data_IF_894740068617
#
_entry.id   IF_894740068617
#
_cell.length_a   1.000
_cell.length_b   1.000
_cell.length_c   1.000
_cell.angle_alpha   90.00
_cell.angle_beta   90.00
_cell.angle_gamma   90.00
#
_symmetry.space_group_name_H-M   'P 1'
#
loop_
_entity.id
_entity.type
_entity.pdbx_description
1 polymer ?
#
# COMPACT_ATOMS: atom_id res chain seq x y z
N UNK A 1 10.98 -8.91 -7.73
CA UNK A 1 10.09 -7.78 -7.37
C UNK A 1 9.67 -7.87 -6.64
N UNK A 2 9.87 -6.82 -5.49
CA UNK A 2 10.11 -6.54 -3.99
C UNK A 2 8.89 -6.79 -3.16
N UNK A 3 8.84 -7.86 -2.66
CA UNK A 3 7.65 -7.83 -1.82
C UNK A 3 7.48 -6.13 -0.40
N UNK A 4 8.28 -5.53 -0.96
CA UNK A 4 8.37 -4.37 -0.65
C UNK A 4 7.46 -3.41 -1.26
N UNK A 5 7.24 -3.62 -2.60
CA UNK A 5 6.10 -2.43 -3.43
C UNK A 5 5.01 -3.19 -3.45
N UNK A 6 4.56 -4.09 -2.86
CA UNK A 6 3.37 -4.79 -2.39
C UNK A 6 2.66 -3.51 -1.32
N UNK A 7 3.41 -4.05 -0.73
CA UNK A 7 3.06 -2.50 0.74
C UNK A 7 2.28 -1.41 -0.07
N UNK A 8 3.27 -0.72 -0.30
CA UNK A 8 3.02 1.15 -1.06
C UNK A 8 1.67 0.22 -2.32
N UNK A 9 1.24 -0.56 -3.22
CA UNK A 9 0.44 -0.72 -4.08
C UNK A 9 -0.77 -1.10 -3.39
N UNK A 10 -0.58 -1.35 -1.92
CA UNK A 10 -2.63 -1.75 -1.44
C UNK A 10 -2.40 -0.58 -1.29
N UNK A 11 -1.68 0.22 -0.02
CA UNK A 11 -1.57 1.96 0.48
C UNK A 11 -2.30 2.56 -0.54
N UNK A 12 -1.57 2.57 -1.50
CA UNK A 12 -2.15 3.75 -3.46
C UNK A 12 -3.56 3.18 -4.14
N UNK A 13 -4.05 2.55 -3.31
CA UNK A 13 -5.56 1.90 -3.99
C UNK A 13 -6.10 2.56 -3.80
N UNK A 14 -6.12 3.48 -2.35
CA UNK A 14 -6.84 5.07 -2.53
C UNK A 14 -5.65 6.31 -3.05
N UNK A 15 -6.70 6.93 -4.08
CA UNK A 15 -6.32 7.79 -5.17
C UNK A 15 -7.11 8.88 -5.25
N UNK A 16 -6.86 10.11 -5.72
CA UNK A 16 -7.73 11.32 -6.36
C UNK A 16 -8.36 10.97 -7.14
N UNK A 17 -9.46 11.53 -7.55
CA UNK A 17 -10.38 10.86 -8.52
C UNK A 17 -10.49 11.83 -9.98
N UNK A 18 -9.67 12.66 -10.16
CA UNK A 18 -9.41 13.92 -10.60
C UNK A 18 -10.37 15.21 -10.44
N UNK A 19 -11.99 14.99 -9.54
CA UNK A 19 -12.87 15.90 -9.64
C UNK A 19 -13.09 16.96 -7.88
N UNK A 20 -11.60 16.13 -7.30
CA UNK A 20 -11.51 16.77 -5.90
C UNK A 20 -12.15 15.80 -4.91
N UNK A 21 -12.28 14.47 -4.92
CA UNK A 21 -12.66 13.16 -4.05
C UNK A 21 -11.78 12.27 -4.18
N UNK A 22 -12.04 11.40 -3.75
CA UNK A 22 -11.30 10.09 -3.73
C UNK A 22 -11.91 9.17 -4.22
N UNK A 23 -10.83 8.25 -5.37
CA UNK A 23 -11.29 6.74 -5.65
C UNK A 23 -10.49 6.14 -4.72
N UNK A 24 -11.57 4.91 -4.45
CA UNK A 24 -10.84 3.22 -4.02
C UNK A 24 -10.92 2.34 -5.31
N UNK A 25 -10.06 1.45 -5.44
CA UNK A 25 -9.76 0.49 -6.28
C UNK A 25 -10.63 -0.47 -5.73
N UNK A 26 -10.28 -0.65 -4.34
CA UNK A 26 -11.12 -1.98 -3.73
C UNK A 26 -12.76 -1.37 -3.01
N UNK A 27 -13.45 -0.47 -3.91
CA UNK A 27 -14.74 -0.32 -3.73
C UNK A 27 -15.42 -1.51 -3.83
N UNK A 28 -15.32 -2.34 -4.28
CA UNK A 28 -16.17 -3.75 -4.77
C UNK A 28 -15.37 -4.86 -4.98
N UNK A 29 -15.97 -6.22 -5.35
CA UNK A 29 -15.23 -7.32 -5.36
C UNK A 29 -14.65 -7.44 -6.70
N UNK A 30 -15.14 -6.67 -7.91
CA UNK A 30 -14.42 -6.60 -9.28
C UNK A 30 -13.64 -5.68 -9.05
N UNK A 31 -13.33 -5.03 -8.62
CA UNK A 31 -11.99 -4.07 -8.09
C UNK A 31 -11.12 -4.58 -7.29
N UNK A 32 -11.70 -5.69 -6.27
CA UNK A 32 -10.43 -6.71 -5.92
C UNK A 32 -10.08 -7.95 -6.69
N UNK A 33 -11.00 -8.18 -7.60
CA UNK A 33 -10.34 -9.05 -8.84
C UNK A 33 -9.16 -8.72 -9.90
N UNK A 34 -9.55 -7.43 -10.17
CA UNK A 34 -8.54 -6.79 -11.01
C UNK A 34 -7.76 -6.73 -10.52
N UNK A 35 -7.24 -6.14 -9.58
CA UNK A 35 -6.60 -5.49 -8.23
C UNK A 35 -5.42 -7.09 -7.89
N UNK A 36 -5.84 -8.06 -7.97
CA UNK A 36 -5.31 -9.17 -7.31
C UNK A 36 -4.58 -9.92 -8.62
N UNK A 37 -5.52 -9.78 -9.81
CA UNK A 37 -5.28 -10.70 -10.87
C UNK A 37 -3.73 -10.08 -11.41
N UNK A 38 -3.67 -8.52 -11.93
CA UNK A 38 -2.50 -7.77 -11.98
C UNK A 38 -1.54 -8.07 -11.01
N UNK A 39 -1.78 -8.80 -9.99
CA UNK A 39 -0.17 -9.12 -8.94
C UNK A 39 0.33 -10.61 -8.75
N UNK A 40 -0.67 -11.19 -9.27
CA UNK A 40 -0.68 -12.92 -8.92
C UNK A 40 0.58 -13.20 -8.62
N UNK A 41 1.98 -12.95 -9.67
CA UNK A 41 3.46 -13.13 -9.55
C UNK A 41 4.04 -12.90 -8.25
N UNK A 42 3.48 -11.77 -8.03
CA UNK A 42 4.30 -11.00 -7.01
C UNK A 42 3.05 -11.90 -5.29
N UNK A 43 2.04 -12.00 -5.57
CA UNK A 43 1.57 -12.69 -4.55
C UNK A 43 1.92 -13.88 -4.23
N UNK A 44 2.31 -14.54 -4.65
CA UNK A 44 2.80 -16.14 -4.71
C UNK A 44 1.20 -16.54 -4.84
N UNK A 45 0.88 -16.15 -5.98
CA UNK A 45 -0.63 -17.41 -6.31
C UNK A 45 -0.95 -17.47 -7.44
N UNK A 46 0.67 -17.81 -8.34
CA UNK A 46 0.80 -18.51 -10.00
C UNK A 46 0.55 -19.39 -10.15
N UNK A 47 0.65 -20.61 -8.92
CA UNK A 47 -0.05 -21.61 -9.16
C UNK A 47 -1.53 -22.18 -9.20
N UNK A 48 -1.74 -21.56 -8.24
CA UNK A 48 -3.15 -22.14 -8.03
C UNK A 48 -4.01 -20.84 -8.21
N UNK A 49 -3.84 -19.83 -9.02
CA UNK A 49 -4.53 -18.70 -8.85
C UNK A 49 -4.98 -18.01 -8.17
N UNK A 50 -5.21 -16.20 -8.21
CA UNK A 50 -6.24 -15.68 -7.14
C UNK A 50 -7.19 -16.29 -6.37
N UNK A 51 -7.63 -16.06 -5.27
CA UNK A 51 -8.48 -16.59 -4.16
C UNK A 51 -9.65 -15.77 -4.83
N UNK A 52 -11.24 -16.36 -4.57
CA UNK A 52 -12.14 -15.54 -5.38
C UNK A 52 -12.72 -14.44 -4.93
N UNK A 53 -12.68 -13.60 -5.71
CA UNK A 53 -13.12 -11.97 -4.89
C UNK A 53 -14.53 -11.89 -4.56
N UNK A 54 -14.69 -12.21 -2.89
CA UNK A 54 -15.49 -12.06 -2.15
C UNK A 54 -16.14 -11.23 -1.24
N UNK A 55 -16.95 -10.63 -0.64
CA UNK A 55 -17.26 -9.58 0.06
C UNK A 55 -16.57 -9.54 1.64
N UNK A 56 -16.17 -10.84 1.83
CA UNK A 56 -15.21 -11.53 3.11
C UNK A 56 -13.82 -10.46 3.02
N UNK A 57 -13.49 -11.42 1.95
CA UNK A 57 -12.08 -11.40 1.36
C UNK A 57 -11.50 -9.65 1.33
N UNK A 58 -12.28 -9.11 0.31
CA UNK A 58 -12.79 -7.70 0.31
C UNK A 58 -12.85 -6.66 1.62
N UNK A 59 -13.65 -7.21 2.25
CA UNK A 59 -13.82 -6.37 3.95
C UNK A 59 -11.93 -6.99 4.65
N UNK A 60 -11.55 -8.23 4.43
CA UNK A 60 -10.19 -8.24 4.87
C UNK A 60 -9.07 -7.27 4.52
N UNK A 61 -8.76 -7.19 3.19
CA UNK A 61 -7.79 -6.68 2.65
C UNK A 61 -8.30 -4.89 2.76
N UNK A 62 -9.58 -4.69 3.33
CA UNK A 62 -9.43 -3.58 2.87
C UNK A 62 -9.11 -2.69 4.67
N UNK A 63 -9.53 -3.71 5.64
CA UNK A 63 -8.97 -3.67 6.90
C UNK A 63 -7.58 -3.54 7.10
N UNK A 64 -7.19 -4.35 6.53
CA UNK A 64 -5.76 -4.62 5.99
C UNK A 64 -5.17 -2.95 5.61
N UNK A 65 -5.28 -2.79 4.30
CA UNK A 65 -5.07 -1.66 3.98
C UNK A 65 -5.55 -0.30 5.25
N UNK A 66 -6.08 -0.41 5.54
CA UNK A 66 -6.53 0.77 6.75
C UNK A 66 -5.63 0.45 7.80
N UNK A 67 -5.26 -0.53 8.37
CA UNK A 67 -4.04 -0.79 9.35
C UNK A 67 -2.55 -0.50 8.69
N UNK A 68 -2.36 -0.86 7.37
CA UNK A 68 -1.19 -0.41 6.48
C UNK A 68 -0.98 1.02 6.21
N UNK A 69 -2.22 1.90 6.14
CA UNK A 69 -2.07 2.94 5.86
C UNK A 69 -2.05 3.84 6.94
N UNK A 70 -2.65 3.40 8.88
CA UNK A 70 -2.18 4.28 9.41
C UNK A 70 -1.03 3.99 10.32
N UNK A 71 -0.40 2.44 9.58
CA UNK A 71 1.29 2.79 9.83
C UNK A 71 1.84 3.68 9.03
N UNK A 72 1.30 3.83 8.16
CA UNK A 72 1.91 5.03 7.29
C UNK A 72 2.01 6.33 7.78
N UNK A 73 0.86 6.36 8.19
CA UNK A 73 0.83 7.89 9.16
C UNK A 73 1.68 7.81 9.80
N UNK A 74 2.13 7.14 10.80
CA UNK A 74 2.60 7.28 12.16
C UNK A 74 4.23 6.78 11.51
N UNK A 75 4.90 6.47 10.23
CA UNK A 75 6.19 6.62 9.52
C UNK A 75 6.68 7.54 8.99
N UNK A 76 5.62 8.58 8.23
CA UNK A 76 5.58 9.73 7.82
C UNK A 76 5.88 10.88 8.52
N UNK A 77 5.85 10.91 10.07
CA UNK A 77 5.91 11.93 11.34
C UNK A 77 7.66 12.43 11.11
N UNK A 78 7.74 13.98 11.50
CA UNK A 78 6.69 14.95 11.65
C UNK A 78 5.96 15.39 10.79
N UNK A 79 5.94 14.66 9.45
CA UNK A 79 4.86 15.39 8.15
C UNK A 79 3.48 14.92 8.29
N UNK A 80 2.75 15.94 7.88
CA UNK A 80 1.63 15.14 7.91
C UNK A 80 1.20 13.76 7.04
N UNK A 81 0.24 13.16 7.43
CA UNK A 81 -0.44 12.24 7.04
C UNK A 81 -1.59 12.50 5.58
N UNK A 82 -1.61 11.41 4.64
CA UNK A 82 -2.40 11.56 3.25
C UNK A 82 -3.63 12.11 4.05
N UNK A 83 -4.09 13.27 3.36
CA UNK A 83 -5.65 13.93 3.46
C UNK A 83 -6.84 13.33 3.67
N UNK A 84 -6.81 11.75 2.76
CA UNK A 84 -7.47 10.90 3.24
C UNK A 84 -7.76 10.05 4.36
N UNK A 85 -6.63 10.28 5.00
CA UNK A 85 -6.64 9.30 6.45
C UNK A 85 -6.79 10.08 7.11
N UNK A 86 -6.76 11.83 7.28
CA UNK A 86 -7.50 12.14 8.75
C UNK A 86 -8.39 12.37 9.64
N UNK A 87 -9.30 11.49 9.32
CA UNK A 87 -10.79 11.07 10.11
C UNK A 87 -10.83 9.58 10.71
N UNK A 88 -10.13 8.74 9.51
CA UNK A 88 -9.79 7.40 9.25
C UNK A 88 -8.64 6.48 10.18
N UNK A 89 -8.10 6.86 10.45
CA UNK A 89 -6.82 6.44 11.16
C UNK A 89 -7.57 5.64 11.94
N UNK A 90 -6.67 4.31 12.54
CA UNK A 90 -6.91 3.65 13.60
C UNK A 90 -5.85 3.77 14.71
N UNK A 91 -6.07 3.45 15.99
CA UNK A 91 -5.20 3.60 16.48
C UNK A 91 -3.72 2.79 16.34
N UNK A 92 -2.85 3.46 17.12
CA UNK A 92 -1.33 2.59 16.49
C UNK A 92 -1.29 0.98 16.61
N UNK A 93 -1.45 1.15 18.29
CA UNK A 93 -1.34 -0.16 19.22
C UNK A 93 -2.39 -0.99 18.45
N UNK A 94 -3.73 -0.92 17.57
CA UNK A 94 -4.34 -1.54 17.41
C UNK A 94 -4.02 -2.18 15.50
N UNK A 95 -3.74 -1.05 15.47
CA UNK A 95 -3.06 -0.94 13.41
C UNK A 95 -1.87 -1.86 13.46
N UNK A 96 -0.72 -1.63 14.77
CA UNK A 96 0.19 -3.04 14.75
C UNK A 96 -0.92 -4.43 14.96
N UNK A 97 -1.50 -4.42 15.95
CA UNK A 97 -1.85 -5.96 16.71
C UNK A 97 -2.89 -6.55 14.94
N UNK A 98 -3.25 -5.51 14.08
CA UNK A 98 -4.45 -6.45 12.75
C UNK A 98 -3.48 -6.54 12.12
N UNK A 99 -2.14 -5.99 12.03
CA UNK A 99 -1.37 -6.17 11.00
C UNK A 99 -0.20 -7.67 11.36
N UNK A 100 0.35 -7.45 12.46
CA UNK A 100 0.94 -8.78 12.63
C UNK A 100 -0.06 -9.82 12.72
N UNK A 101 -1.36 -9.62 13.43
CA UNK A 101 -2.21 -11.08 13.57
C UNK A 101 -2.49 -11.68 11.57
N UNK A 102 -2.63 -10.33 11.32
CA UNK A 102 -2.94 -10.74 9.51
C UNK A 102 -1.59 -11.33 9.06
N UNK A 103 -0.33 -10.63 9.48
CA UNK A 103 1.05 -11.69 9.24
C UNK A 103 1.28 -13.22 9.30
N UNK A 104 0.43 -13.12 10.79
CA UNK A 104 0.89 -14.74 11.56
C UNK A 104 -0.17 -15.96 11.16
N UNK A 105 -1.20 -15.26 10.43
CA UNK A 105 -2.78 -16.58 10.06
C UNK A 105 -2.42 -17.39 9.06
N UNK A 106 -0.93 -17.18 8.33
CA UNK A 106 -0.33 -18.24 7.87
C UNK A 106 0.82 -18.37 8.04
N UNK A 107 0.91 -19.34 8.97
CA UNK A 107 2.51 -20.20 9.68
C UNK A 107 3.85 -20.17 8.76
N UNK A 108 4.85 -19.90 8.32
CA UNK A 108 5.81 -20.14 7.21
C UNK A 108 6.71 -20.68 7.70
N UNK A 109 7.45 -21.86 6.61
CA UNK A 109 8.84 -22.40 7.39
C UNK A 109 9.93 -22.21 6.51
N UNK A 110 11.08 -22.58 6.29
CA UNK A 110 12.24 -22.15 5.35
C UNK A 110 11.75 -23.31 4.76
N UNK A 111 11.96 -23.02 3.37
CA UNK A 111 12.85 -24.07 2.78
C UNK A 111 13.42 -23.60 1.61
N UNK A 112 14.67 -24.69 1.29
CA UNK A 112 15.31 -24.88 -0.31
C UNK A 112 14.33 -25.31 -1.37
N UNK A 113 14.72 -24.13 -1.99
CA UNK A 113 13.85 -24.37 -3.98
C UNK A 113 14.95 -24.53 -4.42
N UNK A 114 14.82 -25.62 -5.19
CA UNK A 114 16.45 -25.72 -6.15
C UNK A 114 15.79 -26.29 -7.57
N UNK A 115 15.43 -25.20 -8.58
CA UNK A 115 15.49 -25.23 -9.67
C UNK A 115 16.31 -25.70 -10.80
N UNK A 116 15.96 -26.08 -11.91
CA UNK A 116 16.52 -27.20 -12.58
C UNK A 116 17.71 -25.44 -13.38
N UNK A 117 18.59 -25.53 -13.60
CA UNK A 117 19.36 -24.09 -14.28
C UNK A 117 19.51 -23.33 -13.04
N UNK A 118 18.79 -22.76 -12.26
CA UNK A 118 19.05 -21.78 -11.52
C UNK A 118 19.59 -22.20 -10.04
N UNK A 119 20.42 -20.64 -9.78
CA UNK A 119 20.92 -21.27 -7.81
C UNK A 119 20.11 -21.50 -7.35
N UNK A 120 20.35 -22.44 -5.59
CA UNK A 120 19.44 -22.53 -5.12
C UNK A 120 18.71 -21.35 -4.08
N UNK A 121 17.36 -21.29 -3.91
CA UNK A 121 17.00 -20.11 -3.52
C UNK A 121 16.47 -20.83 -1.61
N UNK A 122 16.09 -19.59 -0.87
CA UNK A 122 15.59 -19.93 0.38
C UNK A 122 14.38 -19.18 0.45
N UNK A 123 13.10 -19.67 0.27
CA UNK A 123 11.90 -19.15 0.51
C UNK A 123 11.32 -19.55 1.98
N UNK A 124 10.60 -18.53 3.11
CA UNK A 124 9.62 -18.77 3.20
C UNK A 124 7.65 -19.24 3.04
N UNK A 125 8.02 -20.51 2.48
CA UNK A 125 6.42 -21.07 2.24
C UNK A 125 5.67 -21.72 3.20
N UNK A 126 4.30 -21.40 3.23
CA UNK A 126 3.36 -21.86 3.97
C UNK A 126 3.22 -22.66 4.35
N UNK A 127 3.15 -23.53 5.48
CA UNK A 127 3.34 -24.65 6.34
C UNK A 127 1.93 -24.83 5.66
N UNK A 128 1.65 -26.49 5.90
CA UNK A 128 0.05 -26.97 4.94
C UNK A 128 -0.61 -26.30 4.17
N UNK A 129 -1.77 -26.50 3.81
CA UNK A 129 -2.93 -26.40 2.65
C UNK A 129 -3.42 -24.96 3.08
N UNK A 130 -2.92 -23.84 3.39
CA UNK A 130 -3.94 -22.80 4.66
C UNK A 130 -5.15 -22.30 3.09
N UNK A 131 -6.22 -22.02 3.53
CA UNK A 131 -7.42 -21.56 2.69
C UNK A 131 -6.43 -20.25 1.84
N UNK A 132 -6.76 -19.98 0.40
CA UNK A 132 -6.22 -18.75 -0.42
C UNK A 132 -6.76 -17.68 -0.12
N UNK A 133 -7.61 -17.35 0.54
CA UNK A 133 -7.69 -15.56 1.25
C UNK A 133 -7.04 -15.45 2.35
N UNK A 134 -6.71 -16.63 3.39
CA UNK A 134 -5.55 -16.32 4.44
C UNK A 134 -4.23 -16.26 3.51
N UNK A 135 -3.96 -16.72 2.70
CA UNK A 135 -2.16 -16.46 2.24
C UNK A 135 -1.84 -15.10 1.30
N UNK A 136 -3.33 -14.81 0.48
CA UNK A 136 -3.22 -13.20 0.08
C UNK A 136 -3.16 -12.54 1.44
N UNK A 137 -4.03 -12.12 2.19
CA UNK A 137 -4.11 -11.36 3.44
C UNK A 137 -2.55 -11.34 3.89
N UNK A 138 -2.05 -12.37 4.57
CA UNK A 138 -0.96 -12.81 5.27
C UNK A 138 0.21 -12.14 4.71
N UNK A 139 0.38 -12.69 2.92
CA UNK A 139 1.63 -11.80 2.22
C UNK A 139 1.34 -10.59 2.58
N UNK A 140 0.20 -9.89 2.08
CA UNK A 140 0.07 -8.54 1.60
C UNK A 140 0.62 -8.13 3.26
N UNK A 141 0.24 -8.67 4.53
CA UNK A 141 0.53 -8.19 5.80
C UNK A 141 2.27 -8.10 5.92
N UNK A 142 2.79 -9.51 5.54
CA UNK A 142 4.41 -9.45 5.63
C UNK A 142 4.94 -8.87 5.33
N UNK A 143 4.43 -8.17 3.67
CA UNK A 143 5.33 -7.13 2.76
C UNK A 143 5.27 -5.99 3.04
N UNK A 144 3.74 -5.57 4.10
CA UNK A 144 3.97 -4.44 5.27
C UNK A 144 4.87 -4.10 5.87
N UNK A 145 4.97 -5.34 6.96
CA UNK A 145 6.12 -5.39 7.96
C UNK A 145 7.31 -5.47 7.62
N UNK A 146 7.48 -6.21 5.99
CA UNK A 146 9.03 -5.82 5.79
C UNK A 146 9.61 -4.70 5.47
N UNK A 147 8.18 -3.68 4.25
CA UNK A 147 8.33 -1.93 4.52
C UNK A 147 8.57 -1.54 5.24
N UNK A 148 7.72 -1.70 6.26
CA UNK A 148 7.96 -0.67 7.87
C UNK A 148 9.19 -1.46 8.36
N UNK A 149 9.94 -2.24 8.45
CA UNK A 149 11.25 -2.52 9.08
C UNK A 149 11.96 -2.28 8.20
N UNK A 150 11.99 -2.09 6.75
CA UNK A 150 12.94 -2.32 5.66
C UNK A 150 13.66 -0.61 5.52
N UNK A 151 14.59 -0.11 4.69
CA UNK A 151 15.17 1.33 4.23
C UNK A 151 13.88 2.02 3.62
N UNK A 152 13.27 1.32 2.72
CA UNK A 152 12.35 2.14 2.00
C UNK A 152 11.03 3.04 2.92
N UNK A 153 11.15 2.79 4.23
CA UNK A 153 10.20 3.08 5.21
C UNK A 153 10.91 5.12 5.33
N UNK A 154 11.99 4.76 5.85
CA UNK A 154 12.71 6.24 5.43
C UNK A 154 13.00 7.12 3.89
N UNK A 155 12.00 6.67 3.04
CA UNK A 155 11.98 7.50 2.19
C UNK A 155 10.18 7.58 1.85
N UNK A 156 9.44 6.94 2.73
CA UNK A 156 8.05 7.45 2.50
C UNK A 156 7.81 8.44 2.92
N UNK A 157 6.66 9.33 2.16
CA UNK A 157 6.30 10.41 2.08
C UNK A 157 4.63 10.35 1.19
N UNK A 158 3.84 11.31 2.47
CA UNK A 158 2.49 11.44 1.72
C UNK A 158 2.67 12.51 0.83
N UNK A 159 2.20 12.44 -0.39
CA UNK A 159 2.28 13.88 -1.45
C UNK A 159 1.76 15.12 -1.21
N UNK A 160 2.80 16.13 -1.15
CA UNK A 160 1.90 17.47 -0.64
C UNK A 160 1.25 18.02 -1.61
N UNK A 161 0.90 17.67 -2.77
CA UNK A 161 0.01 18.15 -3.79
C UNK A 161 -0.89 18.46 -3.78
N UNK A 162 -1.71 20.04 -4.11
CA UNK A 162 -2.99 19.93 -3.61
C UNK A 162 -3.99 19.03 -3.69
N UNK A 163 -4.95 18.39 -3.38
CA UNK A 163 -5.54 17.04 -3.19
C UNK A 163 -5.34 15.58 -3.35
N UNK A 164 -3.89 15.65 -3.58
CA UNK A 164 -3.71 14.83 -3.49
C UNK A 164 -3.30 13.86 -1.96
N UNK A 165 -3.82 12.10 -2.27
CA UNK A 165 -3.86 10.96 -1.10
C UNK A 165 -2.80 10.36 -1.38
N UNK A 166 -2.19 10.25 -2.22
CA UNK A 166 -0.81 9.03 -2.23
C UNK A 166 0.00 9.28 -1.71
N UNK A 167 0.55 8.52 -0.89
CA UNK A 167 1.64 7.77 -0.58
C UNK A 167 2.54 7.39 -1.21
N UNK A 168 3.79 8.02 -1.32
CA UNK A 168 4.87 7.36 -2.16
C UNK A 168 6.74 6.95 -1.38
N UNK A 169 7.54 6.15 -1.94
CA UNK A 169 8.77 5.89 -2.15
C UNK A 169 9.39 7.40 -2.40
N UNK A 170 10.40 7.69 -2.30
CA UNK A 170 11.29 8.61 -3.01
C UNK A 170 12.34 8.05 -3.71
N UNK A 171 12.33 7.83 -4.97
CA UNK A 171 13.29 7.30 -6.01
C UNK A 171 14.22 8.76 -5.70
N UNK A 172 14.53 9.78 -5.12
CA UNK A 172 16.18 10.50 -5.70
C UNK A 172 15.49 11.69 -3.87
N UNK A 173 16.65 11.79 -4.02
CA UNK A 173 16.48 12.99 -3.04
C UNK A 173 16.06 14.16 -2.90
N UNK A 174 15.94 14.85 -4.89
CA UNK A 174 15.16 16.22 -4.80
C UNK A 174 13.50 15.50 -5.15
N UNK A 175 13.19 14.39 -4.89
CA UNK A 175 11.69 14.19 -5.69
C UNK A 175 10.81 15.25 -4.10
N UNK A 176 10.10 15.25 -4.47
CA UNK A 176 9.17 16.42 -3.68
C UNK A 176 7.62 16.22 -3.99
N UNK A 177 7.08 15.08 -4.91
CA UNK A 177 5.66 14.95 -5.19
C UNK A 177 6.05 13.19 -5.76
N UNK A 178 4.67 12.75 -5.44
CA UNK A 178 4.34 11.33 -5.41
C UNK A 178 4.65 11.13 -7.98
N UNK A 179 4.39 12.29 -8.47
CA UNK A 179 4.58 12.22 -9.69
C UNK A 179 4.59 13.51 -10.61
N UNK A 180 5.48 14.07 -11.54
CA UNK A 180 5.23 15.12 -12.14
C UNK A 180 4.04 16.00 -12.63
N UNK A 181 2.95 15.29 -12.69
CA UNK A 181 2.17 15.90 -13.08
C UNK A 181 1.24 16.45 -11.34
N UNK A 182 1.60 16.05 -10.21
CA UNK A 182 1.23 16.35 -8.82
C UNK A 182 2.54 18.00 -8.47
N UNK A 183 3.18 17.34 -9.28
CA UNK A 183 4.26 18.91 -9.23
C UNK A 183 3.58 20.27 -9.93
N UNK A 184 3.17 19.54 -10.91
CA UNK A 184 2.61 20.67 -11.95
C UNK A 184 1.16 21.43 -11.09
N UNK A 185 0.62 20.64 -10.28
CA UNK A 185 -0.62 21.03 -10.08
C UNK A 185 -0.40 21.91 -9.15
N UNK A 186 0.59 21.85 -7.83
CA UNK A 186 1.42 22.52 -6.61
C UNK A 186 1.71 23.65 -7.17
N UNK A 187 2.67 23.53 -8.38
CA UNK A 187 2.78 25.40 -8.94
C UNK A 187 1.45 26.13 -9.55
N UNK A 188 0.55 25.22 -9.92
CA UNK A 188 -0.74 25.77 -10.30
C UNK A 188 -1.13 26.35 -9.08
N UNK A 189 -1.60 25.93 -8.13
CA UNK A 189 -2.15 26.57 -7.21
C UNK A 189 -1.60 27.70 -6.43
N UNK A 190 -0.31 27.77 -6.34
CA UNK A 190 0.52 28.47 -5.86
C UNK A 190 0.47 29.42 -6.77
N UNK A 191 0.38 29.47 -8.02
CA UNK A 191 0.46 30.50 -8.50
C UNK A 191 -1.43 31.51 -8.57
N UNK A 192 -2.43 30.59 -8.09
CA UNK A 192 -3.64 31.20 -7.84
C UNK A 192 -3.41 31.83 -6.75
N UNK A 193 -3.07 31.28 -5.67
CA UNK A 193 -3.20 32.13 -4.40
C UNK A 193 -1.94 33.20 -3.92
N UNK A 194 -0.89 33.34 -5.29
CA UNK A 194 -0.53 34.75 -5.41
C UNK A 194 -1.30 35.75 -5.96
N UNK A 195 -2.32 35.37 -6.77
CA UNK A 195 -2.63 36.45 -8.02
C UNK A 195 -3.99 36.75 -7.30
N UNK A 196 -5.01 35.77 -6.01
CA UNK A 196 -5.97 36.02 -5.49
C UNK A 196 -5.14 37.03 -4.36
N UNK A 197 -3.79 37.35 -3.55
CA UNK A 197 -3.66 38.29 -2.68
C UNK A 197 -2.97 39.43 -3.00
N UNK A 198 -2.90 39.60 -4.62
CA UNK A 198 -2.32 40.82 -5.15
C UNK A 198 -3.69 41.39 -5.79
N UNK A 199 -5.09 41.02 -6.05
CA UNK A 199 -6.17 41.26 -6.48
C UNK A 199 -6.82 41.91 -5.19
N UNK A 200 -6.44 41.64 -3.64
CA UNK A 200 -7.29 42.46 -2.75
C UNK A 200 -6.65 43.55 -2.08
N UNK A 201 -6.11 44.10 -3.31
CA UNK A 201 -4.70 45.38 -2.86
C UNK A 201 -5.65 46.66 -3.97
#
# INVERSE_FOLDING_TARGET
MDATRLALDLAVTIRHDGNGGVADDLADTAGLAAWTADRAAALDCAEDGPPPADEALLTAVRELRAAVRSLFARAVRPGPPSSADAHRLLPEDEALARLNAAAARVPTAPRLVWEPGAPPVLRDLPAGAPPAADRLTAALARAALAFLAGPDRDLLRACPAPRCVRYFVKDHARQEWCTPSCGNRARVARHHERRRRSGDV
#
